data_IF_570778193421
#
_entry.id   IF_570778193421
#
_cell.length_a   1.000
_cell.length_b   1.000
_cell.length_c   1.000
_cell.angle_alpha   90.00
_cell.angle_beta   90.00
_cell.angle_gamma   90.00
#
_symmetry.space_group_name_H-M   'P 1'
#
loop_
_entity.id
_entity.type
_entity.pdbx_description
1 polymer ?
#
# COMPACT_ATOMS: atom_id res chain seq x y z
N UNK A 1 7.18 2.99 24.47
CA UNK A 1 7.06 4.46 24.79
C UNK A 1 8.01 5.14 25.46
N UNK A 2 9.64 5.07 24.56
CA UNK A 2 10.36 5.82 25.41
C UNK A 2 11.41 6.86 24.50
N UNK A 3 11.17 8.24 25.07
CA UNK A 3 11.57 9.52 24.31
C UNK A 3 10.66 10.23 23.28
N UNK A 4 9.41 10.40 24.02
CA UNK A 4 8.71 11.67 23.52
C UNK A 4 9.48 13.12 24.26
N UNK A 5 9.86 13.88 23.20
CA UNK A 5 10.32 15.19 24.14
C UNK A 5 9.08 16.18 24.65
N UNK A 6 9.05 16.91 25.92
CA UNK A 6 8.07 17.39 26.96
C UNK A 6 7.72 18.61 25.76
N UNK A 7 8.89 18.94 25.03
CA UNK A 7 8.41 20.58 24.44
C UNK A 7 7.30 20.59 23.58
N UNK A 8 7.71 18.71 22.63
CA UNK A 8 6.60 18.62 21.47
C UNK A 8 5.39 18.33 22.13
N UNK A 9 5.48 17.58 23.07
CA UNK A 9 4.29 17.51 24.00
C UNK A 9 3.01 18.27 23.75
N UNK A 10 4.09 19.46 25.06
CA UNK A 10 3.18 20.21 25.40
C UNK A 10 2.64 21.27 24.07
N UNK A 11 3.50 21.04 22.74
CA UNK A 11 3.02 21.82 21.70
C UNK A 11 1.92 21.41 20.89
N UNK A 12 1.41 19.50 20.92
CA UNK A 12 0.31 19.00 20.55
C UNK A 12 -0.60 18.75 21.20
N UNK A 13 -0.56 19.31 22.74
CA UNK A 13 -1.31 19.29 23.91
C UNK A 13 -2.45 20.79 23.60
N UNK A 14 -1.36 21.90 23.41
CA UNK A 14 -1.82 23.51 23.19
C UNK A 14 -2.48 23.06 21.88
N UNK A 15 -2.15 22.93 20.78
CA UNK A 15 -2.90 22.66 19.37
C UNK A 15 -3.60 21.75 19.04
N UNK A 16 -4.45 20.56 20.20
CA UNK A 16 -4.72 20.25 20.09
C UNK A 16 -6.38 20.47 21.00
N UNK A 17 -6.05 21.56 22.08
CA UNK A 17 -6.82 22.51 22.88
C UNK A 17 -7.31 23.37 21.91
N UNK A 18 -6.40 24.02 21.16
CA UNK A 18 -7.31 25.01 19.91
C UNK A 18 -7.72 24.87 19.41
N UNK A 19 -7.58 23.09 18.73
CA UNK A 19 -8.47 22.53 17.59
C UNK A 19 -9.78 22.01 18.07
N UNK A 20 -10.05 21.82 18.98
CA UNK A 20 -11.10 20.86 19.80
C UNK A 20 -12.68 21.09 19.09
N UNK A 21 -12.59 22.26 18.49
CA UNK A 21 -13.87 22.52 17.79
C UNK A 21 -13.89 21.79 16.24
N UNK A 22 -12.56 21.53 15.73
CA UNK A 22 -12.84 20.59 14.46
C UNK A 22 -12.68 19.33 14.33
N UNK A 23 -12.94 18.62 15.10
CA UNK A 23 -13.48 16.62 15.55
C UNK A 23 -12.02 16.22 14.93
N UNK A 24 -10.56 16.98 14.85
CA UNK A 24 -9.75 15.95 14.62
C UNK A 24 -8.88 16.15 15.82
N UNK A 25 -7.28 15.48 15.84
CA UNK A 25 -6.92 14.91 17.76
C UNK A 25 -5.44 14.81 16.55
N UNK A 26 -4.47 15.86 16.84
CA UNK A 26 -3.08 16.10 16.43
C UNK A 26 -2.32 14.94 17.01
N UNK A 27 -1.61 13.56 16.78
CA UNK A 27 -1.05 13.07 17.16
C UNK A 27 0.38 12.46 17.06
N UNK A 28 1.52 12.37 17.93
CA UNK A 28 2.78 12.58 17.59
C UNK A 28 3.12 10.56 17.39
N UNK A 29 3.27 10.45 16.53
CA UNK A 29 3.63 9.02 16.27
C UNK A 29 4.59 8.51 15.43
N UNK A 30 6.00 7.98 16.14
CA UNK A 30 7.07 7.54 15.57
C UNK A 30 6.98 6.95 13.56
N UNK A 31 8.06 7.53 13.41
CA UNK A 31 7.55 7.31 11.71
C UNK A 31 7.81 5.95 11.36
N UNK A 32 8.35 5.15 12.21
CA UNK A 32 8.75 3.56 12.03
C UNK A 32 7.23 3.06 12.60
N UNK A 33 7.15 3.44 12.95
CA UNK A 33 5.37 2.53 13.43
C UNK A 33 4.47 3.11 12.52
N UNK A 34 4.34 4.05 11.51
CA UNK A 34 3.82 4.61 10.47
C UNK A 34 3.86 3.65 9.24
N UNK A 35 5.17 3.43 8.90
CA UNK A 35 6.06 2.68 8.21
C UNK A 35 5.73 1.50 8.11
N UNK A 36 5.67 0.70 9.54
CA UNK A 36 5.10 -0.92 9.74
C UNK A 36 4.04 -0.98 9.48
N UNK A 37 3.03 -0.09 9.60
CA UNK A 37 1.51 -0.24 9.77
C UNK A 37 1.64 0.09 7.91
N UNK A 38 2.00 0.92 7.14
CA UNK A 38 1.82 0.70 6.12
C UNK A 38 2.48 -0.49 5.10
N UNK A 39 3.04 -1.45 5.29
CA UNK A 39 3.88 -2.33 4.99
C UNK A 39 2.94 -3.86 5.24
N UNK A 40 2.09 -3.81 6.33
CA UNK A 40 1.24 -4.43 6.64
C UNK A 40 0.02 -4.25 6.01
N UNK A 41 -0.59 -3.25 5.62
CA UNK A 41 -1.61 -2.72 5.00
C UNK A 41 -1.78 -3.65 3.52
N UNK A 42 -2.82 -4.49 3.27
CA UNK A 42 -3.37 -5.04 2.07
C UNK A 42 -3.01 -3.99 1.14
N UNK A 43 -2.52 -4.33 -0.49
CA UNK A 43 -2.74 -3.95 -1.69
C UNK A 43 -4.24 -4.60 -2.81
N UNK A 44 -4.28 -3.62 -2.57
CA UNK A 44 -5.91 -3.52 -4.14
C UNK A 44 -4.46 -3.94 -5.64
N UNK A 45 -3.80 -3.28 -5.41
CA UNK A 45 -2.96 -3.42 -6.79
C UNK A 45 -2.25 -5.00 -7.08
N UNK A 46 -2.19 -5.76 -6.08
CA UNK A 46 -1.45 -7.14 -5.72
C UNK A 46 -2.74 -8.16 -5.69
N UNK A 47 -3.85 -8.09 -5.55
CA UNK A 47 -5.59 -8.37 -5.94
C UNK A 47 -5.66 -8.57 -7.44
N UNK A 48 -5.56 -7.68 -8.02
CA UNK A 48 -6.74 -6.79 -8.67
C UNK A 48 -5.49 -7.22 -10.22
N UNK A 49 -4.34 -7.19 -9.94
CA UNK A 49 -3.54 -7.51 -11.41
C UNK A 49 -2.27 -7.93 -10.63
N UNK A 50 -2.15 -9.27 -10.00
CA UNK A 50 -0.96 -9.90 -9.65
C UNK A 50 0.36 -10.13 -10.36
N UNK A 51 -0.35 -10.28 -11.65
CA UNK A 51 1.26 -10.40 -12.13
C UNK A 51 1.53 -8.94 -12.55
N UNK A 52 1.14 -7.98 -12.63
CA UNK A 52 1.59 -6.51 -13.23
C UNK A 52 1.88 -5.76 -12.12
N UNK A 53 1.66 -6.10 -11.05
CA UNK A 53 1.74 -5.55 -9.70
C UNK A 53 3.10 -6.18 -9.11
N UNK A 54 3.64 -7.43 -8.87
CA UNK A 54 4.76 -8.18 -8.84
C UNK A 54 6.04 -7.95 -9.41
N UNK A 55 5.65 -7.72 -11.06
CA UNK A 55 6.34 -6.72 -11.74
C UNK A 55 6.67 -5.37 -11.40
N UNK A 56 6.00 -4.52 -11.41
CA UNK A 56 6.29 -3.21 -10.99
C UNK A 56 6.53 -3.10 -9.55
N UNK A 57 6.58 -4.04 -8.61
CA UNK A 57 6.93 -4.09 -6.85
C UNK A 57 8.45 -4.70 -7.15
N UNK A 58 8.91 -4.86 -8.30
CA UNK A 58 10.80 -5.76 -7.89
C UNK A 58 10.14 -6.74 -7.67
N UNK A 59 9.14 -7.73 -7.28
CA UNK A 59 9.34 -9.03 -6.65
C UNK A 59 9.31 -9.99 -8.05
N UNK A 60 10.35 -10.06 -8.58
CA UNK A 60 10.38 -11.15 -10.15
C UNK A 60 9.52 -12.36 -9.87
N UNK A 61 10.45 -12.85 -8.96
CA UNK A 61 10.36 -14.16 -8.39
C UNK A 61 8.59 -14.42 -8.45
N UNK A 62 8.19 -13.60 -7.93
CA UNK A 62 6.51 -13.51 -7.58
C UNK A 62 6.14 -13.83 -8.59
N UNK A 63 6.44 -12.90 -9.78
CA UNK A 63 5.96 -12.48 -11.63
C UNK A 63 5.93 -13.86 -12.04
N UNK A 64 7.09 -14.72 -11.85
CA UNK A 64 6.76 -15.75 -12.04
C UNK A 64 6.71 -16.54 -11.99
N UNK A 65 6.17 -17.12 -10.88
CA UNK A 65 5.67 -18.03 -10.28
C UNK A 65 3.93 -17.63 -10.23
N UNK A 66 3.75 -16.10 -10.66
CA UNK A 66 2.14 -16.17 -10.94
C UNK A 66 1.95 -16.57 -12.32
N UNK A 67 2.24 -17.51 -13.24
CA UNK A 67 2.01 -17.36 -14.13
C UNK A 67 1.35 -19.15 -14.41
N UNK A 68 2.24 -19.85 -13.08
CA UNK A 68 1.33 -21.30 -13.27
C UNK A 68 0.26 -21.30 -12.53
N UNK A 69 -0.73 -21.84 -12.55
CA UNK A 69 -2.25 -21.70 -12.42
C UNK A 69 -2.62 -21.89 -10.27
N UNK A 70 -1.75 -22.73 -10.30
CA UNK A 70 -2.25 -23.44 -8.82
C UNK A 70 -1.20 -22.12 -8.03
N UNK A 71 -0.15 -22.08 -8.26
CA UNK A 71 0.71 -21.22 -7.69
C UNK A 71 0.30 -19.55 -7.64
N UNK A 72 0.14 -19.41 -8.70
CA UNK A 72 -0.41 -17.79 -9.26
C UNK A 72 -2.09 -17.61 -7.91
N UNK A 73 -3.19 -18.42 -8.14
CA UNK A 73 -3.44 -18.10 -6.66
C UNK A 73 -3.34 -17.88 -5.52
N UNK A 74 -1.78 -18.83 -4.64
CA UNK A 74 -0.92 -18.51 -3.91
C UNK A 74 -0.28 -17.14 -3.63
N UNK A 75 0.31 -16.66 -4.86
CA UNK A 75 1.14 -15.72 -5.18
C UNK A 75 0.32 -14.46 -5.09
N UNK A 76 -1.04 -14.30 -5.42
CA UNK A 76 -2.00 -13.69 -5.54
C UNK A 76 -2.66 -13.11 -3.79
N UNK A 77 -2.74 -13.80 -2.81
CA UNK A 77 -2.98 -13.74 -1.48
C UNK A 77 -1.72 -13.71 -0.70
N UNK A 78 -0.64 -14.07 -1.18
CA UNK A 78 0.42 -13.61 -0.06
C UNK A 78 0.84 -12.26 -0.95
N UNK A 79 1.33 -11.59 -1.94
CA UNK A 79 1.36 -10.44 -2.33
C UNK A 79 -0.01 -9.57 -1.75
N UNK A 80 -1.06 -9.98 -1.80
CA UNK A 80 -2.10 -9.03 -0.98
C UNK A 80 -1.55 -8.69 0.29
N UNK A 81 -1.23 -9.52 0.93
CA UNK A 81 -0.69 -9.30 2.57
C UNK A 81 0.19 -8.99 2.91
N UNK A 82 1.40 -9.84 2.20
CA UNK A 82 2.74 -9.22 2.47
C UNK A 82 3.77 -9.02 1.47
N UNK A 83 3.33 -8.80 0.46
CA UNK A 83 3.75 -8.18 -0.81
C UNK A 83 4.44 -6.80 -1.00
N UNK A 84 3.72 -5.72 -0.56
CA UNK A 84 4.34 -4.57 0.15
C UNK A 84 6.32 -4.54 0.95
N UNK A 85 5.61 -5.45 1.90
CA UNK A 85 6.80 -5.97 3.04
C UNK A 85 7.54 -6.92 2.17
N UNK A 86 7.32 -7.50 1.51
CA UNK A 86 8.75 -7.99 0.70
C UNK A 86 9.36 -7.21 -0.55
N UNK A 87 8.63 -6.64 -0.82
CA UNK A 87 9.04 -5.48 -2.12
C UNK A 87 9.84 -4.57 -0.94
N UNK A 88 9.33 -3.95 -0.08
CA UNK A 88 10.34 -3.32 0.59
C UNK A 88 11.84 -3.94 1.18
N UNK A 89 12.05 -5.16 1.66
CA UNK A 89 13.07 -5.64 2.04
C UNK A 89 13.92 -5.98 0.75
N UNK A 90 13.37 -6.50 -0.23
CA UNK A 90 14.14 -7.05 -1.25
C UNK A 90 14.05 -6.31 -2.32
N UNK A 91 13.08 -4.93 -2.97
CA UNK A 91 13.15 -4.63 -3.92
C UNK A 91 14.18 -3.24 -4.52
N UNK A 92 15.17 -2.92 -3.48
CA UNK A 92 16.17 -2.33 -3.62
C UNK A 92 16.00 -0.70 -3.49
N UNK A 93 14.96 -0.20 -2.80
CA UNK A 93 14.41 0.97 -3.48
C UNK A 93 15.15 2.50 -2.97
N UNK A 94 15.41 3.47 -3.25
CA UNK A 94 16.36 3.87 -3.28
C UNK A 94 15.79 4.88 -1.79
N UNK A 95 14.60 5.22 -1.79
CA UNK A 95 14.03 6.04 -0.68
C UNK A 95 12.74 5.23 0.05
N UNK A 96 11.76 5.84 1.17
CA UNK A 96 10.86 5.03 1.45
C UNK A 96 9.59 6.32 0.49
N UNK A 97 9.69 7.30 0.52
CA UNK A 97 9.21 8.17 -0.54
C UNK A 97 9.02 7.59 -2.02
N UNK A 98 9.98 6.81 -2.73
CA UNK A 98 9.86 6.24 -4.35
C UNK A 98 9.28 5.34 -3.72
N UNK A 99 9.07 4.30 -3.18
CA UNK A 99 8.49 2.86 -2.91
C UNK A 99 6.81 3.40 -2.62
N UNK A 100 6.59 4.52 -1.77
CA UNK A 100 5.37 4.68 -1.58
C UNK A 100 4.49 5.34 -2.84
N UNK A 101 5.26 6.32 -3.61
CA UNK A 101 4.90 6.78 -4.79
C UNK A 101 4.36 5.70 -6.22
N UNK A 102 5.60 4.57 -5.90
CA UNK A 102 5.25 3.63 -6.78
C UNK A 102 4.42 2.57 -6.36
N UNK A 103 4.45 2.21 -4.80
CA UNK A 103 3.06 1.15 -5.01
C UNK A 103 1.51 1.89 -4.83
N UNK A 104 1.88 3.21 -4.81
CA UNK A 104 0.51 3.94 -4.87
C UNK A 104 0.80 3.81 -6.33
N UNK A 105 1.18 4.24 -7.43
CA UNK A 105 1.31 4.24 -8.84
C UNK A 105 0.16 2.72 -9.51
N UNK A 106 0.54 1.60 -8.89
CA UNK A 106 0.45 0.34 -9.19
C UNK A 106 -0.90 0.32 -8.53
N UNK A 107 -1.34 0.37 -6.97
CA UNK A 107 -2.45 0.65 -6.92
C UNK A 107 -3.59 0.93 -8.14
N UNK A 108 -2.88 2.50 -8.28
CA UNK A 108 -4.20 3.27 -9.38
C UNK A 108 -4.46 2.63 -10.58
N UNK A 109 -3.23 1.79 -11.13
CA UNK A 109 -2.97 1.14 -12.16
C UNK A 109 -4.41 -0.19 -12.77
N UNK A 110 -3.66 -1.04 -11.31
CA UNK A 110 -4.89 -1.80 -11.11
C UNK A 110 -6.26 -1.47 -11.05
N UNK A 111 -6.43 -0.31 -10.26
CA UNK A 111 -7.77 0.00 -10.10
C UNK A 111 -8.77 0.39 -11.63
N UNK A 112 -7.95 1.06 -12.48
CA UNK A 112 -7.90 1.22 -13.78
C UNK A 112 -8.22 1.02 -14.44
N UNK A 113 -7.61 -0.72 -14.35
CA UNK A 113 -7.33 -1.98 -14.96
C UNK A 113 -8.72 -2.37 -14.92
N UNK A 114 -9.53 -2.66 -13.97
CA UNK A 114 -10.73 -3.20 -13.29
C UNK A 114 -11.81 -2.14 -13.69
N UNK A 115 -11.80 -1.45 -13.47
CA UNK A 115 -12.75 -0.37 -14.17
C UNK A 115 -13.26 -0.79 -15.48
N UNK A 116 -11.89 -0.50 -16.13
CA UNK A 116 -11.74 -1.29 -17.71
C UNK A 116 -12.40 -1.96 -18.16
N UNK A 117 -12.45 -3.36 -17.50
CA UNK A 117 -12.82 -4.80 -17.28
C UNK A 117 -14.13 -4.92 -16.94
N UNK A 118 -14.92 -4.22 -16.35
CA UNK A 118 -16.22 -3.99 -15.72
C UNK A 118 -16.50 -2.98 -16.69
N UNK A 119 -16.49 -2.50 -17.47
CA UNK A 119 -16.79 -1.05 -18.37
C UNK A 119 -17.10 -2.02 -20.20
N UNK A 120 -16.19 -2.65 -19.97
CA UNK A 120 -15.93 -3.53 -21.40
C UNK A 120 -16.62 -4.52 -21.19
N UNK A 121 -17.04 -5.30 -20.24
CA UNK A 121 -18.13 -6.20 -19.79
C UNK A 121 -19.40 -5.32 -19.99
N UNK A 122 -19.81 -4.12 -19.21
CA UNK A 122 -21.08 -3.94 -19.42
C UNK A 122 -21.72 -3.56 -20.80
N UNK A 123 -20.57 -3.11 -21.63
CA UNK A 123 -21.28 -2.76 -22.74
C UNK A 123 -21.34 -3.99 -24.11
N UNK A 124 -20.40 -4.72 -23.50
CA UNK A 124 -20.66 -6.08 -24.46
C UNK A 124 -21.63 -7.08 -23.91
N UNK A 125 -22.37 -6.72 -22.63
CA UNK A 125 -23.62 -7.23 -22.00
C UNK A 125 -25.07 -6.50 -22.20
N UNK A 126 -24.42 -5.07 -22.48
CA UNK A 126 -25.90 -4.87 -23.06
C UNK A 126 -26.68 -4.82 -24.82
N UNK A 127 -27.85 -5.70 -24.76
CA UNK A 127 -28.23 -6.46 -25.72
C UNK A 127 -28.33 -4.92 -27.33
#
# INVERSE_FOLDING_TARGET
MKNQCANCQAQVKALNEKCQGCGFKIVMEPEEQIRARYLRAPSLGALFFTQGWTFGAKLYLWFVLSFIPIVGFVALFACFFFGRRWSWEQGGWGSWEEFQKRMRLLDIIATVWILGLVMVWYLASRP
#
